data_IF_185307663830
#
_entry.id   IF_185307663830
#
_cell.length_a   1.000
_cell.length_b   1.000
_cell.length_c   1.000
_cell.angle_alpha   90.00
_cell.angle_beta   90.00
_cell.angle_gamma   90.00
#
_symmetry.space_group_name_H-M   'P 1'
#
loop_
_entity.id
_entity.type
_entity.pdbx_description
1 polymer ?
#
# COMPACT_ATOMS: atom_id res chain seq x y z
N UNK A 1 -16.01 26.37 5.80
CA UNK A 1 -14.82 27.12 5.44
C UNK A 1 -14.96 26.63 3.94
N UNK A 2 -13.66 26.76 2.96
CA UNK A 2 -14.21 26.91 1.42
C UNK A 2 -14.18 25.89 1.03
N UNK A 3 -15.27 24.93 0.08
CA UNK A 3 -15.28 23.70 -0.95
C UNK A 3 -14.38 23.68 -1.78
N UNK A 4 -14.06 24.80 -2.31
CA UNK A 4 -12.69 25.21 -3.03
C UNK A 4 -11.62 24.73 -2.93
N UNK A 5 -11.34 25.17 -1.19
CA UNK A 5 -9.80 24.42 -0.60
C UNK A 5 -9.70 22.92 -0.69
N UNK A 6 -10.53 22.28 -0.38
CA UNK A 6 -10.55 21.17 -0.41
C UNK A 6 -10.57 20.31 -1.82
N UNK A 7 -11.43 20.83 -2.78
CA UNK A 7 -11.50 20.56 -3.84
C UNK A 7 -10.30 20.59 -4.80
N UNK A 8 -9.52 22.19 -4.75
CA UNK A 8 -8.11 22.59 -4.99
C UNK A 8 -7.06 21.17 -4.37
N UNK A 9 -7.23 20.74 -3.13
CA UNK A 9 -6.21 19.73 -2.68
C UNK A 9 -6.46 18.26 -3.44
N UNK A 10 -7.50 18.12 -3.46
CA UNK A 10 -7.90 16.80 -4.00
C UNK A 10 -7.06 16.65 -5.63
N UNK A 11 -7.47 17.65 -6.19
CA UNK A 11 -7.30 17.66 -7.53
C UNK A 11 -5.12 18.19 -8.00
N UNK A 12 -4.74 18.96 -6.73
CA UNK A 12 -2.99 18.50 -6.62
C UNK A 12 -2.98 17.58 -6.52
N UNK A 13 -3.25 16.51 -5.45
CA UNK A 13 -3.11 15.47 -4.70
C UNK A 13 -3.18 14.10 -6.47
N UNK A 14 -3.79 14.28 -6.87
CA UNK A 14 -4.04 13.46 -8.26
C UNK A 14 -3.25 14.03 -9.60
N UNK A 15 -3.19 15.01 -9.69
CA UNK A 15 -2.03 15.33 -10.66
C UNK A 15 -0.77 14.67 -9.63
N UNK A 16 -0.51 15.54 -9.08
CA UNK A 16 1.04 14.99 -8.71
C UNK A 16 1.17 13.40 -8.13
N UNK A 17 0.03 12.67 -8.32
CA UNK A 17 0.35 11.25 -8.60
C UNK A 17 0.35 10.77 -10.02
N UNK A 18 0.70 11.75 -10.58
CA UNK A 18 1.09 11.19 -12.57
C UNK A 18 -0.57 11.20 -13.55
N UNK A 19 -1.52 11.62 -12.47
CA UNK A 19 -2.78 12.01 -13.52
C UNK A 19 -2.80 13.17 -14.51
N UNK A 20 -3.29 13.27 -15.60
CA UNK A 20 -3.70 14.43 -16.22
C UNK A 20 -5.06 14.44 -15.95
N UNK A 21 -5.38 15.78 -15.57
CA UNK A 21 -6.70 16.19 -14.74
C UNK A 21 -7.10 16.84 -16.30
N UNK A 22 -6.86 16.92 -17.61
CA UNK A 22 -7.59 17.10 -19.08
C UNK A 22 -7.78 15.67 -19.40
N UNK A 23 -8.11 14.80 -18.93
CA UNK A 23 -8.54 13.54 -19.39
C UNK A 23 -9.61 12.53 -18.54
N UNK A 24 -10.32 12.10 -19.05
CA UNK A 24 -11.65 11.44 -18.46
C UNK A 24 -10.83 10.58 -17.68
N UNK A 25 -9.51 9.46 -17.38
CA UNK A 25 -9.17 9.50 -16.27
C UNK A 25 -8.96 9.81 -15.00
N UNK A 26 -7.99 11.01 -15.30
CA UNK A 26 -8.03 12.07 -14.24
C UNK A 26 -9.15 12.39 -13.66
N UNK A 27 -9.70 13.11 -14.28
CA UNK A 27 -11.44 13.42 -14.21
C UNK A 27 -12.07 12.29 -12.43
N UNK A 28 -12.11 11.35 -13.20
CA UNK A 28 -12.90 10.11 -12.85
C UNK A 28 -11.43 9.80 -11.32
N UNK A 29 -10.20 9.75 -11.38
CA UNK A 29 -9.65 10.34 -10.32
C UNK A 29 -10.10 10.80 -9.06
N UNK A 30 -10.16 12.39 -9.51
CA UNK A 30 -10.66 13.28 -8.83
C UNK A 30 -12.10 13.21 -8.05
N UNK A 31 -12.88 12.45 -8.68
CA UNK A 31 -14.51 12.27 -8.07
C UNK A 31 -14.30 11.30 -7.22
N UNK A 32 -13.66 9.97 -7.83
CA UNK A 32 -13.35 9.28 -6.68
C UNK A 32 -12.96 9.25 -5.76
N UNK A 33 -11.39 10.50 -5.11
CA UNK A 33 -10.88 11.20 -3.92
C UNK A 33 -12.07 11.46 -3.44
N UNK A 34 -13.04 12.04 -4.02
CA UNK A 34 -14.00 13.32 -3.48
C UNK A 34 -15.11 12.66 -2.60
N UNK A 35 -15.22 11.75 -3.79
CA UNK A 35 -16.44 10.95 -2.63
C UNK A 35 -15.83 9.94 -1.48
N UNK A 36 -14.57 9.55 -1.70
CA UNK A 36 -13.88 9.04 -0.13
C UNK A 36 -13.23 10.30 0.16
N UNK A 37 -13.62 11.29 0.39
CA UNK A 37 -13.06 12.72 1.21
C UNK A 37 -14.81 12.66 1.94
N UNK A 38 -15.53 12.89 1.38
CA UNK A 38 -16.90 12.73 1.93
C UNK A 38 -17.42 12.35 2.75
N UNK A 39 -16.86 11.14 2.39
CA UNK A 39 -16.98 9.76 3.68
C UNK A 39 -15.90 9.86 4.93
N UNK A 40 -14.91 9.93 4.78
CA UNK A 40 -13.72 10.47 5.70
C UNK A 40 -14.33 11.41 6.42
N UNK A 41 -14.34 12.79 5.74
CA UNK A 41 -15.19 14.09 6.68
C UNK A 41 -16.30 13.51 7.56
N UNK A 42 -17.33 13.08 7.04
CA UNK A 42 -18.61 12.39 7.83
C UNK A 42 -18.31 11.21 8.77
N UNK A 43 -17.36 10.62 8.64
CA UNK A 43 -16.91 9.86 10.05
C UNK A 43 -16.23 10.48 11.32
N UNK A 44 -15.35 11.66 10.30
CA UNK A 44 -14.54 12.12 11.31
C UNK A 44 -15.25 13.27 12.08
N UNK A 45 -16.49 13.21 12.03
CA UNK A 45 -17.05 13.87 12.98
C UNK A 45 -17.95 13.13 13.84
N UNK A 46 -17.68 11.48 13.73
CA UNK A 46 -17.99 10.60 14.73
C UNK A 46 -16.79 9.95 15.81
N UNK A 47 -16.06 9.69 14.35
CA UNK A 47 -14.94 9.42 15.46
C UNK A 47 -13.58 9.90 15.16
N UNK A 48 -12.23 10.01 15.95
CA UNK A 48 -11.06 10.96 15.73
C UNK A 48 -10.50 10.03 15.10
N UNK A 49 -10.37 8.83 14.44
CA UNK A 49 -9.48 7.86 14.10
C UNK A 49 -9.81 6.62 13.28
N UNK A 50 -9.48 6.28 11.85
CA UNK A 50 -10.14 5.46 11.26
C UNK A 50 -10.01 4.19 11.88
N UNK A 51 -11.03 3.31 11.54
CA UNK A 51 -10.66 1.51 11.82
C UNK A 51 -10.28 0.96 10.27
N UNK A 52 -10.18 -0.36 10.38
CA UNK A 52 -9.92 -1.03 9.29
C UNK A 52 -10.75 -1.41 8.32
N UNK A 53 -11.85 -1.42 8.94
CA UNK A 53 -13.21 -1.14 7.79
C UNK A 53 -13.12 0.19 7.23
N UNK A 54 -12.92 1.33 7.65
CA UNK A 54 -13.00 2.51 6.80
C UNK A 54 -11.97 2.54 6.38
N UNK A 55 -10.76 2.05 6.43
CA UNK A 55 -9.32 1.79 5.25
C UNK A 55 -10.01 0.65 4.00
N UNK A 56 -10.16 0.40 4.61
CA UNK A 56 -11.06 -0.93 2.93
C UNK A 56 -12.03 0.16 2.17
N UNK A 57 -13.19 0.74 3.10
CA UNK A 57 -13.71 1.70 2.24
C UNK A 57 -13.42 2.56 1.89
N UNK A 58 -12.57 3.41 2.02
CA UNK A 58 -11.65 4.60 1.66
C UNK A 58 -11.05 4.01 0.54
N UNK A 59 -10.32 2.97 0.31
CA UNK A 59 -9.04 2.00 -0.65
C UNK A 59 -10.74 1.95 -1.58
N UNK A 60 -11.36 1.14 -1.54
CA UNK A 60 -12.33 0.89 -2.78
C UNK A 60 -13.09 2.35 -3.06
N UNK A 61 -13.26 3.72 -2.75
CA UNK A 61 -13.68 4.62 -2.91
C UNK A 61 -12.85 5.43 -4.22
N UNK A 62 -11.53 5.14 -3.56
CA UNK A 62 -10.42 6.00 -4.45
C UNK A 62 -10.09 5.15 -5.28
N UNK A 63 -10.03 4.08 -5.28
CA UNK A 63 -9.63 3.15 -6.76
C UNK A 63 -10.38 1.47 -6.99
N UNK A 64 -11.82 2.14 -7.29
CA UNK A 64 -13.08 0.73 -6.98
C UNK A 64 -12.59 -0.27 -7.96
N UNK A 65 -11.86 -0.19 -9.19
CA UNK A 65 -11.65 -1.33 -9.65
C UNK A 65 -10.68 -2.54 -9.44
N UNK A 66 -9.70 -1.68 -8.48
CA UNK A 66 -8.21 -2.08 -8.54
C UNK A 66 -8.34 -2.55 -6.86
N UNK A 67 -9.02 -2.45 -5.93
CA UNK A 67 -9.04 -2.53 -4.85
C UNK A 67 -10.54 -3.18 -4.09
N UNK A 68 -11.28 -3.48 -5.36
CA UNK A 68 -12.75 -4.22 -4.99
C UNK A 68 -12.60 -5.93 -4.17
N UNK A 69 -11.47 -6.09 -3.89
CA UNK A 69 -11.14 -7.32 -3.32
C UNK A 69 -10.53 -6.89 -1.56
N UNK A 70 -10.21 -5.66 -1.54
CA UNK A 70 -9.95 -5.31 -0.43
C UNK A 70 -8.10 -5.06 -0.47
N UNK A 71 -7.73 -5.67 0.53
CA UNK A 71 -5.57 -5.81 0.49
C UNK A 71 -5.58 -6.21 -0.66
N UNK A 72 -4.23 -5.45 -0.84
CA UNK A 72 -3.40 -6.74 -2.34
C UNK A 72 -3.12 -7.94 -2.11
N UNK A 73 -3.45 -8.61 -2.67
CA UNK A 73 -2.75 -9.95 -3.01
C UNK A 73 -1.64 -10.60 -4.00
N UNK A 74 -1.00 -9.31 -4.25
CA UNK A 74 0.78 -9.98 -5.00
C UNK A 74 1.32 -8.40 -4.30
N UNK A 75 2.33 -8.93 -4.55
CA UNK A 75 3.83 -7.97 -4.30
C UNK A 75 3.23 -6.23 -5.37
N UNK A 76 3.77 -5.40 -4.58
CA UNK A 76 3.88 -4.19 -4.97
C UNK A 76 5.58 -3.02 -4.56
N UNK A 77 5.63 -1.98 -5.55
CA UNK A 77 6.85 -1.58 -4.97
C UNK A 77 6.64 -0.32 -4.83
N UNK A 78 7.22 0.51 -4.16
CA UNK A 78 7.36 1.89 -4.06
C UNK A 78 8.41 2.81 -4.63
N UNK A 79 8.54 3.39 -5.55
CA UNK A 79 9.63 4.08 -6.16
C UNK A 79 10.79 3.43 -7.10
N UNK A 80 10.97 4.08 -7.55
CA UNK A 80 12.41 3.70 -8.73
C UNK A 80 13.68 2.56 -8.09
N UNK A 81 13.27 1.53 -7.33
CA UNK A 81 14.27 1.45 -6.76
C UNK A 81 14.34 0.10 -6.10
N UNK A 82 13.06 -0.92 -6.57
CA UNK A 82 12.83 -1.96 -6.47
C UNK A 82 12.79 -1.96 -4.78
N UNK A 83 12.47 -1.29 -3.84
CA UNK A 83 12.06 -1.15 -2.00
C UNK A 83 10.30 -2.45 -1.92
N UNK A 84 10.77 -3.61 -1.24
CA UNK A 84 9.75 -4.18 -1.12
C UNK A 84 9.47 -3.85 -0.21
N UNK A 85 7.48 -3.27 -0.08
CA UNK A 85 6.86 -3.40 0.85
C UNK A 85 6.76 -4.27 1.55
N UNK A 86 5.42 -4.55 2.99
CA UNK A 86 5.56 -5.43 3.62
C UNK A 86 4.72 -6.62 2.88
N UNK A 87 5.10 -8.26 3.76
CA UNK A 87 5.00 -9.16 2.19
C UNK A 87 3.28 -8.77 2.23
N UNK A 88 2.71 -9.05 1.39
CA UNK A 88 1.31 -9.22 0.67
C UNK A 88 0.46 -9.98 1.85
N UNK A 89 0.98 -11.50 2.00
CA UNK A 89 0.07 -12.02 3.02
C UNK A 89 0.32 -11.44 4.61
N UNK A 90 0.98 -10.61 5.31
CA UNK A 90 1.12 -9.67 6.33
C UNK A 90 0.74 -8.88 6.18
N UNK A 91 -0.15 -7.92 5.09
CA UNK A 91 -0.87 -6.93 5.17
C UNK A 91 -2.03 -7.06 5.97
N UNK A 92 -2.64 -7.81 5.94
CA UNK A 92 -3.91 -8.10 7.00
C UNK A 92 -3.60 -7.27 7.93
N UNK A 93 -2.76 -8.19 8.99
CA UNK A 93 -2.32 -8.51 10.27
C UNK A 93 -1.54 -6.89 10.03
N UNK A 94 -0.35 -6.74 9.60
CA UNK A 94 -0.02 -5.70 9.68
C UNK A 94 -0.55 -4.03 9.50
N UNK A 95 -2.04 -3.79 9.31
CA UNK A 95 -2.89 -3.35 9.19
C UNK A 95 -4.08 -3.03 10.37
N UNK A 96 -4.23 -4.11 10.55
CA UNK A 96 -4.71 -4.38 11.86
C UNK A 96 -3.99 -3.85 12.95
N UNK A 97 -2.62 -4.74 13.54
CA UNK A 97 -1.84 -4.19 14.25
C UNK A 97 -1.66 -2.37 13.97
N UNK A 98 -1.56 -1.86 13.37
CA UNK A 98 -1.56 -0.26 13.00
C UNK A 98 -2.45 0.39 13.54
N UNK A 99 -4.11 -0.46 13.04
CA UNK A 99 -4.88 0.38 13.83
C UNK A 99 -5.10 0.13 15.11
N UNK A 100 -5.22 -1.07 15.67
CA UNK A 100 -5.20 -1.69 17.27
C UNK A 100 -4.55 -0.72 18.09
N UNK A 101 -3.26 -0.33 17.65
CA UNK A 101 -1.84 0.44 18.26
C UNK A 101 -1.36 1.26 17.76
N UNK A 102 -1.88 1.75 17.33
CA UNK A 102 -2.10 3.41 16.45
C UNK A 102 -2.22 4.54 17.61
N UNK A 103 -2.92 4.50 18.28
CA UNK A 103 -3.20 5.57 19.24
C UNK A 103 -2.25 6.28 19.97
N UNK A 104 -1.28 5.61 19.82
CA UNK A 104 -0.07 6.39 20.44
C UNK A 104 0.57 7.38 19.46
N UNK A 105 0.04 6.90 18.36
CA UNK A 105 0.98 7.78 17.41
C UNK A 105 0.14 9.01 16.41
N UNK A 106 0.96 10.08 16.58
CA UNK A 106 0.80 11.09 15.67
C UNK A 106 0.59 11.14 14.06
N UNK A 107 -0.46 11.89 13.39
CA UNK A 107 -1.03 11.49 12.38
C UNK A 107 0.32 11.45 11.09
N UNK A 108 1.29 11.86 11.67
CA UNK A 108 2.26 12.01 10.27
C UNK A 108 2.86 10.68 10.03
N UNK A 109 2.71 10.49 11.73
CA UNK A 109 3.71 8.79 12.03
C UNK A 109 2.59 7.69 11.51
N UNK A 110 1.51 7.79 11.74
CA UNK A 110 0.75 6.77 11.26
C UNK A 110 0.29 6.70 9.70
N UNK A 111 0.46 8.40 9.37
CA UNK A 111 0.50 7.91 7.70
C UNK A 111 1.60 7.58 7.36
N UNK A 112 3.06 7.38 7.49
CA UNK A 112 4.25 7.06 7.63
C UNK A 112 4.24 5.59 7.73
N UNK A 113 3.94 4.88 8.43
CA UNK A 113 3.27 3.60 8.61
C UNK A 113 2.45 2.67 7.93
N UNK A 114 1.60 3.54 7.42
CA UNK A 114 0.29 2.85 6.33
C UNK A 114 1.06 3.16 5.33
N UNK A 115 1.90 3.90 4.65
CA UNK A 115 2.39 4.25 3.63
C UNK A 115 3.80 3.03 3.71
N UNK A 116 4.59 2.60 4.49
CA UNK A 116 5.53 1.22 4.44
C UNK A 116 4.66 0.10 4.12
N UNK A 117 3.55 0.05 4.99
CA UNK A 117 2.80 -1.43 4.81
C UNK A 117 2.20 -1.59 3.10
N UNK A 118 1.62 -0.15 2.45
CA UNK A 118 1.38 -0.28 1.64
C UNK A 118 0.21 -1.09 1.10
N UNK A 119 -0.81 -0.96 1.91
CA UNK A 119 -2.40 -2.32 1.92
C UNK A 119 -2.31 -2.84 0.85
N UNK A 120 -2.61 -1.43 -0.51
CA UNK A 120 -3.92 -1.60 -1.65
C UNK A 120 -2.79 -1.90 -2.91
N UNK A 121 -3.80 -2.44 -3.88
CA UNK A 121 -2.65 -2.27 -5.13
C UNK A 121 -2.48 -1.25 -5.74
N UNK A 122 -3.21 -0.33 -5.21
CA UNK A 122 -3.25 1.14 -5.98
C UNK A 122 -4.03 2.50 -5.22
N UNK A 123 -3.65 3.77 -5.05
CA UNK A 123 -4.39 4.47 -4.11
C UNK A 123 -4.09 5.04 -3.20
N UNK A 124 -2.77 4.30 -2.59
CA UNK A 124 -2.33 4.07 -1.03
C UNK A 124 -1.65 5.53 -0.61
N UNK A 125 -0.86 6.09 -1.34
CA UNK A 125 -1.19 7.84 -1.37
C UNK A 125 -2.17 8.04 -0.96
N UNK A 126 -2.93 8.31 -2.02
CA UNK A 126 -4.03 8.67 -2.08
C UNK A 126 -5.13 8.97 -0.56
N UNK A 127 -4.96 7.71 0.11
CA UNK A 127 -5.95 7.09 0.71
C UNK A 127 -4.98 7.26 2.05
N UNK A 128 -3.41 7.75 2.28
CA UNK A 128 -2.91 8.24 3.25
C UNK A 128 -3.21 9.52 3.37
N UNK A 129 -3.26 10.40 2.34
CA UNK A 129 -3.65 11.87 2.62
C UNK A 129 -4.97 11.95 3.36
N UNK A 130 -5.68 11.13 2.91
CA UNK A 130 -7.04 10.98 3.34
C UNK A 130 -7.09 10.99 4.85
N UNK A 131 -6.64 9.80 5.49
CA UNK A 131 -6.53 9.48 6.38
C UNK A 131 -5.42 10.31 7.58
N UNK A 132 -4.24 11.25 7.13
CA UNK A 132 -3.53 12.09 7.21
C UNK A 132 -4.48 13.32 7.68
N UNK A 133 -4.98 13.89 7.31
CA UNK A 133 -6.10 15.15 7.20
C UNK A 133 -7.68 14.62 8.32
N UNK A 134 -7.77 13.35 8.28
CA UNK A 134 -8.90 12.83 9.39
C UNK A 134 -8.16 13.46 10.57
N UNK A 135 -6.83 12.29 10.89
CA UNK A 135 -6.38 12.06 12.13
C UNK A 135 -6.18 13.92 12.18
N UNK A 136 -5.38 14.48 11.85
CA UNK A 136 -5.01 15.73 11.80
C UNK A 136 -5.92 16.98 12.01
N UNK A 137 -7.19 16.46 11.91
CA UNK A 137 -8.75 17.52 12.00
C UNK A 137 -8.13 18.57 11.27
N UNK A 138 -7.47 18.61 9.83
CA UNK A 138 -7.66 19.23 8.75
C UNK A 138 -8.51 18.85 7.78
N UNK A 139 -9.49 17.86 7.80
CA UNK A 139 -10.46 17.38 6.64
C UNK A 139 -11.56 18.63 6.22
N UNK A 140 -11.50 20.14 6.60
CA UNK A 140 -11.95 20.82 5.78
C UNK A 140 -10.87 22.12 5.44
N UNK A 141 -9.93 21.34 5.89
CA UNK A 141 -8.71 23.06 5.64
C UNK A 141 -7.28 22.15 5.19
N UNK A 142 -7.57 21.38 4.17
CA UNK A 142 -6.48 20.28 4.06
C UNK A 142 -5.16 20.40 3.78
N UNK A 143 -3.94 19.56 4.49
CA UNK A 143 -2.75 19.76 4.68
C UNK A 143 -2.13 18.52 3.86
N UNK A 144 -0.64 18.90 3.17
CA UNK A 144 -0.67 17.52 2.38
C UNK A 144 0.43 16.99 3.68
N UNK A 145 0.55 15.78 4.03
CA UNK A 145 1.82 15.44 4.82
C UNK A 145 3.13 15.62 4.09
N UNK A 146 3.75 15.65 5.32
CA UNK A 146 5.36 15.87 4.74
C UNK A 146 6.23 14.84 3.79
N UNK A 147 7.02 15.48 3.00
CA UNK A 147 7.71 14.58 2.74
C UNK A 147 8.35 13.29 3.16
N UNK A 148 8.24 12.17 3.61
CA UNK A 148 8.99 11.72 4.68
C UNK A 148 9.94 10.51 3.59
N UNK A 149 9.24 10.47 1.67
CA UNK A 149 10.20 9.34 1.34
C UNK A 149 10.96 10.13 0.31
N UNK A 150 10.87 11.29 0.26
CA UNK A 150 11.26 12.35 -0.84
C UNK A 150 12.90 12.66 -0.24
N UNK A 151 13.63 12.21 0.45
CA UNK A 151 14.97 13.39 1.06
C UNK A 151 16.07 12.46 1.60
N UNK A 152 16.47 11.23 1.46
CA UNK A 152 17.06 10.23 1.48
C UNK A 152 17.89 9.89 0.84
N UNK A 153 18.94 10.30 -0.33
CA UNK A 153 19.64 9.21 -1.06
C UNK A 153 20.37 8.06 -0.28
N UNK A 154 20.26 8.68 0.94
CA UNK A 154 21.50 7.21 2.35
C UNK A 154 20.61 6.84 3.96
N UNK A 155 19.94 7.45 4.01
CA UNK A 155 19.49 7.12 5.43
C UNK A 155 18.61 6.72 5.94
N UNK A 156 17.56 5.88 4.73
CA UNK A 156 16.51 5.00 5.27
C UNK A 156 17.22 3.60 5.75
N UNK A 157 18.04 3.10 5.30
CA UNK A 157 17.85 1.42 5.75
C UNK A 157 19.15 1.67 6.98
N UNK A 158 19.22 2.84 7.51
CA UNK A 158 19.59 2.44 9.04
C UNK A 158 18.59 2.64 10.22
N UNK A 159 17.38 3.75 9.82
CA UNK A 159 15.86 3.96 10.47
C UNK A 159 15.43 1.95 10.42
N UNK A 160 15.10 1.93 8.96
CA UNK A 160 14.24 0.62 8.43
C UNK A 160 15.19 -0.51 9.35
N UNK A 161 16.50 -1.06 9.59
CA UNK A 161 17.47 -1.70 10.07
C UNK A 161 17.24 -0.95 11.95
N UNK A 162 17.18 -0.41 12.06
CA UNK A 162 16.21 -0.74 13.84
C UNK A 162 15.59 -0.52 14.07
N UNK A 163 14.20 -0.09 13.25
CA UNK A 163 12.86 -0.61 13.39
C UNK A 163 12.47 -2.23 13.14
N UNK A 164 13.33 -2.55 12.29
CA UNK A 164 12.76 -3.77 11.88
C UNK A 164 12.05 -4.69 13.13
N UNK A 165 12.85 -4.46 14.43
CA UNK A 165 12.55 -4.04 15.92
C UNK A 165 11.62 -3.88 16.68
N UNK A 166 11.15 -2.08 15.86
CA UNK A 166 10.46 -1.67 16.45
C UNK A 166 8.74 -1.99 15.56
N UNK A 167 8.15 -2.69 14.91
CA UNK A 167 7.13 -3.40 14.34
C UNK A 167 6.85 -3.63 15.71
N UNK A 168 5.99 -2.84 16.46
CA UNK A 168 5.29 -3.90 17.65
C UNK A 168 5.52 -4.88 18.09
N UNK A 169 6.73 -4.80 18.83
CA UNK A 169 6.56 -5.66 20.15
C UNK A 169 5.94 -5.97 20.90
N UNK A 170 4.56 -6.76 20.99
CA UNK A 170 4.13 -7.63 21.22
C UNK A 170 5.29 -8.24 22.79
N UNK A 171 4.96 -7.60 24.28
CA UNK A 171 5.82 -7.84 25.43
C UNK A 171 5.91 -9.58 25.60
N UNK A 172 7.45 -9.86 26.18
CA UNK A 172 8.03 -11.24 26.23
C UNK A 172 7.62 -12.39 25.18
N UNK A 173 8.60 -12.21 24.40
CA UNK A 173 9.47 -13.78 23.96
C UNK A 173 11.04 -13.18 23.44
N UNK A 174 11.64 -14.73 23.34
CA UNK A 174 13.18 -14.78 23.26
C UNK A 174 13.80 -14.84 21.80
N UNK A 175 14.58 -13.95 21.45
CA UNK A 175 14.96 -13.68 20.53
C UNK A 175 16.15 -14.90 19.93
N UNK A 176 14.71 -15.74 18.89
CA UNK A 176 15.45 -16.44 17.92
C UNK A 176 16.24 -15.89 16.50
N UNK A 177 17.27 -15.83 15.83
CA UNK A 177 17.82 -14.91 15.02
C UNK A 177 16.91 -15.43 13.71
N UNK A 178 16.20 -14.10 13.11
CA UNK A 178 15.31 -14.11 11.58
C UNK A 178 16.48 -15.14 10.76
N UNK A 179 16.63 -16.20 10.35
CA UNK A 179 17.14 -16.54 9.32
C UNK A 179 16.51 -16.08 7.96
N UNK A 180 17.17 -14.73 7.02
CA UNK A 180 16.73 -14.31 5.65
C UNK A 180 15.35 -15.44 5.30
N UNK A 181 13.86 -15.41 4.98
CA UNK A 181 13.36 -16.15 4.18
C UNK A 181 14.01 -16.38 2.95
N UNK A 182 14.22 -17.79 2.30
CA UNK A 182 15.09 -17.61 0.96
C UNK A 182 13.49 -17.44 -0.03
N UNK A 183 13.56 -15.83 -0.54
CA UNK A 183 12.63 -15.53 -0.52
C UNK A 183 12.84 -15.46 -2.58
N UNK A 184 12.77 -16.23 -3.11
CA UNK A 184 12.55 -16.81 -4.58
C UNK A 184 12.89 -18.01 -4.73
N UNK A 185 13.36 -19.61 -3.58
CA UNK A 185 13.36 -21.10 -3.87
C UNK A 185 12.75 -21.81 -2.65
N UNK A 186 10.95 -22.07 -3.37
CA UNK A 186 10.41 -22.80 -2.65
C UNK A 186 11.07 -23.84 -4.01
N UNK A 187 11.01 -25.28 -2.94
CA UNK A 187 10.86 -26.11 -4.07
C UNK A 187 9.56 -27.45 -4.10
N UNK A 188 8.66 -26.36 -5.06
CA UNK A 188 7.58 -26.60 -5.50
C UNK A 188 7.55 -27.96 -6.19
N UNK A 189 7.11 -29.35 -6.12
CA UNK A 189 7.37 -30.14 -7.03
C UNK A 189 5.75 -29.70 -8.32
N UNK A 190 6.71 -30.48 -9.28
CA UNK A 190 5.88 -30.21 -10.75
C UNK A 190 4.28 -29.93 -10.05
N UNK A 191 3.34 -30.69 -9.10
CA UNK A 191 2.34 -30.80 -9.14
C UNK A 191 1.75 -29.90 -8.30
N UNK A 192 2.43 -28.93 -7.51
CA UNK A 192 2.43 -27.55 -6.74
C UNK A 192 2.42 -26.45 -7.26
N UNK A 193 2.43 -25.82 -8.24
CA UNK A 193 2.63 -24.64 -9.35
C UNK A 193 0.81 -24.31 -9.34
N UNK A 194 0.22 -25.23 -9.53
CA UNK A 194 -1.17 -24.57 -9.89
C UNK A 194 -1.96 -24.11 -8.34
N UNK A 195 -1.35 -23.89 -6.91
CA UNK A 195 -1.95 -23.83 -5.69
C UNK A 195 -1.54 -22.24 -5.51
N UNK A 196 -0.22 -22.01 -6.07
CA UNK A 196 0.48 -21.15 -5.77
C UNK A 196 0.53 -19.79 -6.86
N UNK A 197 -0.28 -20.17 -8.06
CA UNK A 197 -0.37 -19.23 -9.05
C UNK A 197 -1.14 -19.01 -9.68
N UNK A 198 -2.18 -19.96 -9.21
CA UNK A 198 -3.36 -20.41 -10.22
C UNK A 198 -3.32 -20.63 -11.25
N UNK A 199 -2.10 -20.88 -11.98
CA UNK A 199 -2.03 -21.39 -13.48
C UNK A 199 -2.46 -22.71 -13.76
N UNK A 200 -3.57 -22.32 -14.43
CA UNK A 200 -4.48 -23.95 -15.04
C UNK A 200 -3.97 -24.31 -16.23
N UNK A 201 -2.20 -24.41 -16.20
CA UNK A 201 -1.72 -24.91 -17.64
C UNK A 201 -0.95 -26.49 -16.96
N UNK A 202 -0.35 -27.30 -17.76
CA UNK A 202 -0.64 -28.27 -17.16
C UNK A 202 0.65 -29.09 -18.52
N UNK A 203 1.82 -29.76 -17.70
CA UNK A 203 2.62 -30.76 -18.35
C UNK A 203 3.70 -29.41 -19.56
N UNK A 204 3.87 -28.38 -18.12
CA UNK A 204 4.90 -27.36 -18.68
C UNK A 204 6.34 -27.99 -17.66
N UNK A 205 7.23 -27.30 -18.25
CA UNK A 205 8.61 -27.78 -17.49
C UNK A 205 8.47 -26.23 -17.01
N UNK A 206 9.25 -26.50 -15.57
CA UNK A 206 8.96 -25.04 -14.25
C UNK A 206 10.45 -24.97 -14.84
N UNK A 207 11.44 -23.71 -14.98
CA UNK A 207 12.45 -23.64 -15.31
C UNK A 207 12.85 -22.05 -15.50
N UNK A 208 14.12 -21.33 -14.97
CA UNK A 208 14.26 -19.89 -14.75
C UNK A 208 14.63 -19.75 -13.09
N UNK A 209 15.00 -18.61 -13.14
CA UNK A 209 15.74 -18.17 -11.58
C UNK A 209 14.17 -18.05 -10.81
N UNK A 210 12.75 -17.91 -11.26
CA UNK A 210 11.88 -18.33 -10.47
C UNK A 210 10.78 -18.97 -9.70
N UNK A 211 11.33 -20.30 -10.93
CA UNK A 211 10.82 -21.61 -10.32
C UNK A 211 9.10 -21.26 -10.82
N UNK A 212 8.93 -20.83 -12.42
CA UNK A 212 7.35 -20.29 -12.53
C UNK A 212 7.68 -21.00 -14.61
N UNK A 213 6.23 -21.28 -14.64
CA UNK A 213 6.04 -21.99 -15.83
C UNK A 213 6.41 -20.66 -16.71
N UNK A 214 6.95 -21.01 -18.52
CA UNK A 214 7.40 -20.05 -19.16
C UNK A 214 6.12 -18.99 -19.48
N UNK A 215 5.00 -19.06 -19.47
CA UNK A 215 3.50 -18.27 -19.54
C UNK A 215 3.69 -17.45 -18.48
N UNK A 216 3.65 -17.78 -17.17
CA UNK A 216 4.01 -16.75 -15.94
C UNK A 216 5.07 -15.88 -16.00
N UNK A 217 6.51 -16.68 -16.23
CA UNK A 217 7.67 -15.79 -16.18
C UNK A 217 7.74 -14.95 -17.14
N UNK A 218 6.79 -15.21 -18.33
CA UNK A 218 6.44 -13.97 -19.41
C UNK A 218 6.09 -12.82 -18.68
N UNK A 219 4.84 -13.33 -18.20
CA UNK A 219 3.70 -12.38 -17.52
C UNK A 219 4.85 -11.40 -16.58
N UNK A 220 5.29 -12.06 -15.71
CA UNK A 220 5.74 -11.13 -14.68
C UNK A 220 7.15 -10.15 -15.01
N UNK A 221 7.72 -10.63 -16.45
CA UNK A 221 9.16 -10.34 -17.06
C UNK A 221 8.35 -8.78 -17.93
N UNK A 222 7.05 -8.58 -18.12
CA UNK A 222 6.32 -7.40 -19.27
C UNK A 222 6.75 -8.19 -20.54
N UNK A 223 7.10 -8.85 -21.04
CA UNK A 223 7.16 -9.81 -22.40
C UNK A 223 8.26 -9.63 -22.74
N UNK A 224 9.33 -8.43 -22.37
CA UNK A 224 10.58 -7.94 -23.37
C UNK A 224 11.65 -9.57 -22.79
N UNK A 225 11.61 -10.45 -23.18
CA UNK A 225 12.94 -11.59 -23.71
C UNK A 225 14.16 -10.52 -23.96
N UNK A 226 14.92 -10.04 -23.53
CA UNK A 226 16.41 -9.79 -24.58
C UNK A 226 16.97 -11.46 -24.76
N UNK A 227 17.03 -11.16 -26.12
CA UNK A 227 18.02 -12.02 -26.79
C UNK A 227 19.22 -12.25 -26.59
#
# INVERSE_FOLDING_TARGET
>A
MSVTEVHSFIRDEVERQGFDLGTVEGLLRVSCMSLAWDYARAASGIRTRPTTEDLLTLAELVEPARNARGFRQTPVFIYEGWKPTVDWRSVPESVEALVEHGEELTPLEFYTEFELIHPFRDGNGRVGAIIYNWMNGSMDAPEAPSDVFGTAEEDWLEVAKQDANYLIQSADEEVGYIVEPDIGKHACADDDCRSCHNCGITGVDISGPWNLCEVCDNEYTGGERVT
#
